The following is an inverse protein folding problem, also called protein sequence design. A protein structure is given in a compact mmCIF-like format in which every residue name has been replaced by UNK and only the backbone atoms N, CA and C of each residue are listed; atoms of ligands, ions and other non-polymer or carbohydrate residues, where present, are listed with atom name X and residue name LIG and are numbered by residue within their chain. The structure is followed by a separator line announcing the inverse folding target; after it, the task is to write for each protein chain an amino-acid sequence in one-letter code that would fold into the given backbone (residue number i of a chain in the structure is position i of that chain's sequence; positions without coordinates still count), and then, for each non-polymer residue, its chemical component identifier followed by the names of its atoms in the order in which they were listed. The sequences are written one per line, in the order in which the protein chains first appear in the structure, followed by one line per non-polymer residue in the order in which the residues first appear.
data_IF_234744864098
#
_entry.id   IF_234744864098
#
_cell.length_a   1.000
_cell.length_b   1.000
_cell.length_c   1.000
_cell.angle_alpha   90.00
_cell.angle_beta   90.00
_cell.angle_gamma   90.00
#
_symmetry.space_group_name_H-M   'P 1'
#
loop_
_entity.id
_entity.type
_entity.pdbx_description
1 polymer ?
#
# COMPACT_ATOMS: atom_id res chain seq x y z
N UNK A 1 -21.80 -2.18 -5.75
CA UNK A 1 -21.47 -1.33 -4.76
C UNK A 1 -23.33 -1.23 -3.87
N UNK A 2 -24.26 -0.73 -4.98
CA UNK A 2 -26.05 -0.82 -4.46
C UNK A 2 -26.30 -2.32 -3.86
N UNK A 3 -25.68 -3.51 -4.10
CA UNK A 3 -26.13 -4.24 -2.96
C UNK A 3 -25.55 -4.43 -1.70
N UNK A 4 -24.51 -3.82 -1.26
CA UNK A 4 -23.59 -3.83 -0.31
C UNK A 4 -24.41 -2.49 0.71
N UNK A 5 -24.30 -1.33 -0.35
CA UNK A 5 -24.94 0.00 0.67
C UNK A 5 -26.56 -0.19 1.06
N UNK A 6 -27.24 -1.38 0.34
CA UNK A 6 -28.82 -1.91 0.75
C UNK A 6 -28.16 -2.69 2.11
N UNK A 7 -27.40 -3.45 2.42
CA UNK A 7 -27.00 -4.43 3.28
C UNK A 7 -26.62 -3.56 4.69
N UNK A 8 -25.91 -2.46 4.10
CA UNK A 8 -25.17 -1.73 5.46
C UNK A 8 -25.83 -0.56 5.63
N UNK A 9 -26.42 0.23 5.39
CA UNK A 9 -27.78 1.58 5.01
C UNK A 9 -26.69 2.43 5.19
N UNK A 10 -26.69 3.42 6.10
CA UNK A 10 -25.45 4.38 6.40
C UNK A 10 -24.81 4.03 7.71
N UNK A 11 -24.49 2.82 8.78
CA UNK A 11 -23.65 2.23 9.63
C UNK A 11 -22.16 2.27 9.35
N UNK A 12 -21.79 2.25 7.81
CA UNK A 12 -20.29 2.15 8.09
C UNK A 12 -20.06 2.44 6.30
N UNK A 13 -19.16 3.05 6.65
CA UNK A 13 -18.98 3.90 5.15
C UNK A 13 -18.48 1.94 3.90
N UNK A 14 -18.71 2.94 2.86
CA UNK A 14 -18.34 1.99 1.77
C UNK A 14 -17.48 2.78 0.67
N UNK A 15 -16.53 2.03 0.81
CA UNK A 15 -15.40 2.29 -0.41
C UNK A 15 -15.18 1.31 -1.15
N UNK A 16 -15.08 1.80 -2.62
CA UNK A 16 -14.42 0.86 -3.46
C UNK A 16 -12.96 1.84 -3.99
N UNK A 17 -12.19 0.38 -4.43
CA UNK A 17 -10.79 0.67 -4.87
C UNK A 17 -10.78 0.67 -6.17
N UNK A 18 -10.04 1.76 -7.12
CA UNK A 18 -10.60 1.59 -8.42
C UNK A 18 -9.25 1.81 -9.47
N UNK A 19 -8.59 0.69 -10.07
CA UNK A 19 -7.55 0.78 -10.63
C UNK A 19 -7.90 2.08 -11.95
N UNK A 20 -6.90 2.86 -12.08
CA UNK A 20 -6.68 3.79 -12.60
C UNK A 20 -6.24 3.69 -14.52
N UNK A 21 -5.11 2.95 -13.99
CA UNK A 21 -4.19 2.42 -15.58
C UNK A 21 -3.40 1.11 -14.78
N UNK A 22 -3.52 0.15 -15.08
CA UNK A 22 -2.73 -1.25 -15.01
C UNK A 22 -1.74 -1.67 -15.91
N UNK A 23 -1.42 -0.76 -16.90
CA UNK A 23 0.55 -0.84 -17.31
C UNK A 23 0.07 -1.93 -18.15
N UNK A 24 -0.90 -2.60 -18.86
CA UNK A 24 -1.08 -3.86 -20.08
C UNK A 24 -1.67 -3.36 -21.24
N UNK A 25 -1.16 -4.25 -22.19
CA UNK A 25 -2.07 -4.06 -23.12
C UNK A 25 -3.36 -5.08 -23.36
N UNK A 26 -4.41 -3.96 -23.83
CA UNK A 26 -5.81 -4.67 -23.63
C UNK A 26 -6.20 -4.86 -22.05
N UNK A 27 -5.85 -4.10 -20.93
CA UNK A 27 -6.45 -3.98 -19.70
C UNK A 27 -7.40 -2.56 -19.64
N UNK A 28 -7.47 -1.89 -18.29
CA UNK A 28 -8.09 -0.63 -18.23
C UNK A 28 -7.26 0.49 -18.56
N UNK A 29 -7.75 1.25 -19.00
CA UNK A 29 -6.79 2.63 -19.25
C UNK A 29 -7.38 3.86 -18.33
N UNK A 30 -7.00 4.86 -18.29
CA UNK A 30 -7.17 6.41 -17.97
C UNK A 30 -8.33 6.68 -18.22
N UNK A 31 -8.96 6.52 -19.53
CA UNK A 31 -9.86 7.01 -20.32
C UNK A 31 -11.05 6.48 -19.52
N UNK A 32 -10.95 5.09 -20.05
CA UNK A 32 -12.38 3.76 -19.26
C UNK A 32 -12.43 3.86 -17.73
N UNK A 33 -11.38 4.30 -17.07
CA UNK A 33 -11.49 4.45 -15.85
C UNK A 33 -12.12 5.78 -14.76
N UNK A 34 -11.97 6.78 -15.93
CA UNK A 34 -12.60 8.26 -15.17
C UNK A 34 -13.82 7.87 -15.68
N UNK A 35 -14.45 7.17 -17.17
CA UNK A 35 -15.87 6.78 -17.27
C UNK A 35 -16.22 5.99 -16.48
N UNK A 36 -15.56 4.98 -15.99
CA UNK A 36 -16.28 3.83 -14.75
C UNK A 36 -16.24 4.83 -13.07
N UNK A 37 -15.46 5.82 -13.02
CA UNK A 37 -15.98 6.45 -11.94
C UNK A 37 -16.82 7.45 -11.90
N UNK A 38 -17.39 8.30 -12.81
CA UNK A 38 -18.73 8.63 -13.25
C UNK A 38 -19.90 8.06 -12.72
N UNK A 39 -20.32 6.60 -13.46
CA UNK A 39 -20.68 5.83 -12.96
C UNK A 39 -21.17 5.69 -11.86
N UNK A 40 -19.69 4.79 -11.36
CA UNK A 40 -20.41 4.64 -9.96
C UNK A 40 -20.69 6.01 -9.18
N UNK A 41 -20.11 7.11 -9.47
CA UNK A 41 -19.87 8.59 -8.76
C UNK A 41 -21.93 8.64 -8.35
N UNK A 42 -22.58 8.23 -10.02
CA UNK A 42 -23.80 8.90 -10.54
C UNK A 42 -24.58 7.43 -9.85
N UNK A 43 -24.58 6.38 -9.26
CA UNK A 43 -25.27 5.23 -8.93
C UNK A 43 -24.75 5.77 -6.98
N UNK A 44 -24.80 7.10 -6.36
CA UNK A 44 -24.57 7.66 -5.25
C UNK A 44 -24.23 6.28 -4.24
N UNK A 45 -23.76 5.39 -4.28
CA UNK A 45 -23.78 4.10 -3.54
C UNK A 45 -22.49 4.00 -2.27
N UNK A 46 -21.25 4.70 -2.77
CA UNK A 46 -20.11 4.83 -2.20
C UNK A 46 -19.58 6.36 -1.37
N UNK A 47 -19.30 5.79 -0.48
CA UNK A 47 -18.72 7.08 0.14
C UNK A 47 -17.71 7.75 -0.10
N UNK A 48 -16.39 6.89 -1.00
CA UNK A 48 -15.38 7.17 -1.55
C UNK A 48 -14.76 6.24 -2.37
N UNK A 49 -13.94 6.63 -3.41
CA UNK A 49 -13.29 5.71 -4.14
C UNK A 49 -11.67 6.23 -3.79
N UNK A 50 -10.79 4.80 -3.46
CA UNK A 50 -9.33 4.93 -3.47
C UNK A 50 -8.63 4.93 -5.04
N UNK A 51 -8.47 5.66 -5.46
CA UNK A 51 -7.43 5.74 -6.79
C UNK A 51 -6.07 4.82 -6.68
N UNK A 52 -6.06 3.80 -7.38
CA UNK A 52 -4.65 3.20 -7.64
C UNK A 52 -4.22 2.35 -9.02
N UNK A 53 -3.38 1.90 -9.35
CA UNK A 53 -2.47 1.42 -10.61
C UNK A 53 -2.12 0.71 -10.42
N UNK A 54 -2.14 -0.52 -11.57
CA UNK A 54 -1.26 -1.56 -11.77
C UNK A 54 -1.65 -2.69 -11.10
N UNK A 55 -0.89 -3.60 -11.86
CA UNK A 55 -1.46 -5.35 -11.40
C UNK A 55 -0.38 -5.97 -10.26
N UNK A 56 -0.67 -6.50 -8.86
CA UNK A 56 -0.10 -6.98 -8.09
C UNK A 56 0.85 -8.53 -8.65
N UNK A 57 0.29 -9.11 -9.55
CA UNK A 57 0.48 -9.74 -10.81
C UNK A 57 1.64 -9.93 -11.93
N UNK A 58 1.14 -8.69 -12.13
CA UNK A 58 1.63 -8.43 -13.79
C UNK A 58 2.66 -7.44 -13.32
N UNK A 59 3.94 -7.05 -13.68
CA UNK A 59 5.00 -6.25 -13.55
C UNK A 59 4.57 -5.28 -11.90
N UNK A 60 4.65 -6.37 -11.01
CA UNK A 60 4.00 -5.45 -9.56
C UNK A 60 4.60 -4.07 -8.95
N UNK A 61 6.05 -4.08 -9.74
CA UNK A 61 6.64 -2.80 -9.45
C UNK A 61 6.18 -1.89 -10.36
N UNK A 62 5.20 -1.66 -11.12
CA UNK A 62 4.68 -0.55 -11.67
C UNK A 62 3.97 0.00 -10.36
N UNK A 63 2.91 -0.70 -9.61
CA UNK A 63 1.94 -0.88 -8.38
C UNK A 63 2.49 0.06 -7.32
N UNK A 64 3.98 -1.13 -6.95
CA UNK A 64 4.76 -0.25 -5.83
C UNK A 64 5.86 1.10 -6.05
N UNK A 65 6.54 1.03 -7.07
CA UNK A 65 7.47 2.07 -7.23
C UNK A 65 8.86 1.30 -6.51
N UNK A 66 10.16 1.92 -7.28
CA UNK A 66 11.50 1.89 -6.08
C UNK A 66 12.15 0.58 -6.24
N UNK A 67 12.53 -0.18 -5.45
CA UNK A 67 13.82 -1.11 -5.65
C UNK A 67 13.04 -2.13 -5.85
N UNK A 68 13.64 -3.22 -6.95
CA UNK A 68 13.55 -4.32 -6.97
C UNK A 68 13.71 -5.79 -5.73
N UNK A 69 12.91 -6.20 -5.15
CA UNK A 69 13.35 -6.87 -3.93
C UNK A 69 13.60 -8.48 -4.90
N UNK A 70 13.97 -8.78 -5.58
CA UNK A 70 14.69 -10.35 -6.11
C UNK A 70 15.40 -10.93 -5.41
N UNK A 71 15.82 -10.64 -4.76
CA UNK A 71 16.70 -11.77 -3.80
C UNK A 71 15.51 -12.36 -2.64
N UNK A 72 14.77 -11.11 -1.86
CA UNK A 72 13.76 -11.48 -0.96
C UNK A 72 12.61 -12.16 -1.93
N UNK A 73 12.15 -11.99 -2.72
CA UNK A 73 11.12 -12.96 -3.83
C UNK A 73 11.88 -14.34 -4.41
N UNK A 74 13.04 -14.38 -4.29
CA UNK A 74 14.11 -15.75 -5.24
C UNK A 74 13.15 -16.89 -3.51
N UNK A 75 13.47 -16.34 -2.75
CA UNK A 75 13.09 -17.18 -1.19
C UNK A 75 12.01 -17.78 -1.15
N UNK A 76 10.62 -16.95 -1.72
CA UNK A 76 9.34 -17.70 -1.71
C UNK A 76 9.15 -18.38 -2.77
N UNK A 77 10.02 -18.51 -3.92
CA UNK A 77 9.79 -19.59 -5.11
C UNK A 77 10.89 -21.16 -4.63
N UNK A 78 9.92 -22.15 -5.08
CA UNK A 78 10.59 -23.00 -4.91
C UNK A 78 11.82 -23.05 -5.71
N UNK A 79 12.80 -23.98 -4.70
CA UNK A 79 14.54 -24.08 -4.76
C UNK A 79 15.10 -24.18 -6.25
N UNK A 80 14.48 -24.99 -6.93
CA UNK A 80 15.24 -25.30 -7.93
C UNK A 80 14.99 -24.12 -9.06
N UNK A 81 14.02 -23.07 -8.98
CA UNK A 81 14.17 -22.04 -9.76
C UNK A 81 14.67 -20.73 -9.09
N UNK A 82 14.90 -20.81 -7.94
CA UNK A 82 15.46 -19.38 -7.22
C UNK A 82 17.10 -19.17 -7.88
N UNK A 83 17.90 -19.78 -8.54
CA UNK A 83 18.95 -18.67 -9.45
C UNK A 83 18.29 -18.36 -10.77
N UNK A 84 17.14 -18.78 -11.58
CA UNK A 84 16.72 -18.13 -12.51
C UNK A 84 15.87 -16.83 -11.96
N UNK A 85 15.09 -16.92 -10.78
CA UNK A 85 14.70 -15.64 -10.46
C UNK A 85 15.61 -14.55 -10.32
N UNK A 86 16.51 -14.82 -9.49
CA UNK A 86 17.84 -14.08 -9.36
C UNK A 86 18.43 -13.30 -11.00
N UNK A 87 18.62 -14.21 -11.85
CA UNK A 87 18.68 -13.29 -12.99
C UNK A 87 17.99 -12.51 -13.25
N UNK A 88 16.65 -13.45 -13.79
CA UNK A 88 15.82 -12.34 -15.10
C UNK A 88 14.81 -11.55 -14.01
N UNK A 89 14.48 -12.20 -12.89
CA UNK A 89 13.48 -11.60 -11.93
C UNK A 89 13.33 -9.83 -11.78
N UNK A 90 14.58 -8.95 -12.03
CA UNK A 90 14.18 -7.86 -12.14
C UNK A 90 13.55 -6.97 -13.35
N UNK A 91 14.01 -8.09 -14.11
CA UNK A 91 13.10 -7.12 -15.89
C UNK A 91 11.71 -7.71 -15.53
N UNK A 92 11.17 -9.14 -15.26
CA UNK A 92 9.70 -9.81 -14.89
C UNK A 92 9.10 -8.99 -14.55
N UNK A 93 10.02 -8.31 -12.61
CA UNK A 93 9.08 -7.48 -11.97
C UNK A 93 8.51 -6.16 -12.63
N UNK A 94 9.37 -5.99 -13.76
CA UNK A 94 9.39 -4.07 -14.00
C UNK A 94 10.69 -3.52 -12.95
N UNK A 95 10.83 -2.30 -13.45
CA UNK A 95 11.67 -1.59 -13.05
C UNK A 95 11.21 0.12 -13.35
N UNK A 96 10.80 0.64 -12.20
CA UNK A 96 9.80 1.57 -11.96
C UNK A 96 10.82 2.86 -10.36
N UNK A 97 11.55 3.46 -11.14
CA UNK A 97 12.18 4.37 -10.03
C UNK A 97 11.13 4.93 -9.45
N UNK A 98 11.08 5.19 -7.66
CA UNK A 98 10.56 5.74 -6.84
C UNK A 98 10.64 7.60 -7.02
N UNK A 99 9.82 7.67 -6.81
CA UNK A 99 9.18 9.62 -6.93
C UNK A 99 8.22 9.87 -5.48
N UNK A 100 8.17 10.69 -5.13
CA UNK A 100 6.73 10.80 -4.14
C UNK A 100 5.43 10.80 -4.80
N UNK A 101 4.22 10.86 -4.35
CA UNK A 101 3.02 10.99 -5.03
C UNK A 101 3.21 10.65 -6.73
N UNK A 102 4.02 9.35 -6.63
CA UNK A 102 3.94 8.90 -8.18
C UNK A 102 2.24 8.75 -8.78
N UNK A 103 1.79 8.80 -8.30
CA UNK A 103 -0.11 8.59 -8.87
C UNK A 103 -0.69 9.74 -9.17
N UNK A 104 -0.45 10.72 -8.59
CA UNK A 104 -1.39 12.01 -8.43
C UNK A 104 -1.56 12.33 -10.19
N UNK A 105 0.06 12.42 -10.76
CA UNK A 105 -0.70 13.01 -12.01
C UNK A 105 -1.53 12.00 -12.83
N UNK A 106 -1.91 11.34 -12.83
CA UNK A 106 -2.99 10.34 -13.12
C UNK A 106 -4.46 11.03 -12.31
N UNK A 107 -4.32 10.53 -10.73
CA UNK A 107 -5.56 10.41 -10.09
C UNK A 107 -5.68 12.34 -9.91
N UNK A 108 -5.41 12.93 -10.78
CA UNK A 108 -5.68 14.93 -10.18
C UNK A 108 -6.78 14.82 -11.54
N UNK A 109 -6.64 14.05 -12.71
CA UNK A 109 -8.28 14.05 -13.97
C UNK A 109 -9.54 13.04 -13.11
N UNK A 110 -9.57 12.86 -11.80
CA UNK A 110 -10.46 12.44 -11.52
C UNK A 110 -11.55 13.57 -10.41
N UNK A 111 -10.47 14.30 -9.89
CA UNK A 111 -11.07 15.42 -8.84
C UNK A 111 -12.49 16.27 -10.05
N UNK A 112 -11.91 16.89 -10.78
CA UNK A 112 -12.80 17.63 -11.52
C UNK A 112 -14.52 16.66 -11.80
N UNK A 113 -14.13 15.44 -11.96
CA UNK A 113 -15.27 14.17 -12.14
C UNK A 113 -16.20 14.13 -11.61
N UNK A 114 -15.68 14.12 -10.31
CA UNK A 114 -16.42 13.87 -8.90
C UNK A 114 -17.38 14.49 -8.11
N UNK A 115 -18.55 14.02 -8.45
CA UNK A 115 -19.46 15.33 -7.47
C UNK A 115 -20.29 14.62 -6.24
N UNK A 116 -20.41 13.36 -6.09
CA UNK A 116 -20.75 12.81 -4.86
C UNK A 116 -19.92 12.05 -3.58
N UNK A 117 -19.32 11.51 -4.36
CA UNK A 117 -17.96 10.34 -4.24
C UNK A 117 -16.71 11.00 -3.81
N UNK A 118 -16.06 10.83 -2.42
CA UNK A 118 -15.06 11.20 -1.88
C UNK A 118 -13.45 10.67 -2.54
N UNK A 119 -12.50 11.18 -2.51
CA UNK A 119 -11.70 10.55 -3.26
C UNK A 119 -10.42 10.36 -2.58
N UNK A 120 -9.66 9.41 -2.47
CA UNK A 120 -8.94 8.45 -1.38
C UNK A 120 -7.41 8.67 -2.35
N UNK A 121 -6.43 9.87 -2.21
CA UNK A 121 -5.35 9.50 -3.06
C UNK A 121 -4.11 8.31 -2.52
N UNK A 122 -3.47 7.75 -3.55
CA UNK A 122 -2.64 6.78 -3.32
C UNK A 122 -1.57 7.07 -4.15
N UNK A 123 -0.48 6.74 -3.51
CA UNK A 123 0.87 6.14 -4.46
C UNK A 123 2.12 7.39 -3.67
N UNK A 124 3.21 6.55 -3.21
CA UNK A 124 3.95 7.28 -2.56
C UNK A 124 3.89 8.43 -1.21
N UNK A 125 2.66 8.21 -0.61
CA UNK A 125 2.62 9.19 0.28
C UNK A 125 3.37 8.60 1.96
N UNK A 126 4.14 9.35 2.35
CA UNK A 126 4.89 9.25 3.49
C UNK A 126 5.37 10.28 4.10
N UNK A 127 4.71 11.50 4.12
CA UNK A 127 5.30 12.46 4.58
C UNK A 127 4.27 13.18 4.50
N UNK A 128 3.94 14.99 5.81
CA UNK A 128 2.85 15.61 5.90
C UNK A 128 2.99 16.98 5.13
N UNK A 129 4.06 17.12 4.06
CA UNK A 129 4.03 17.54 2.75
C UNK A 129 3.12 17.03 1.86
N UNK A 130 3.44 15.33 1.43
CA UNK A 130 2.07 14.65 0.36
C UNK A 130 0.72 14.51 0.88
N UNK A 131 0.20 14.78 1.91
CA UNK A 131 -0.58 14.87 2.61
C UNK A 131 -1.50 16.15 2.14
N UNK A 132 -0.44 17.14 2.30
CA UNK A 132 -1.01 18.72 2.30
C UNK A 132 -1.13 19.20 0.81
N UNK A 133 -0.26 18.08 -0.08
CA UNK A 133 -0.05 18.62 -1.45
C UNK A 133 -1.52 17.35 -2.41
N UNK A 134 -1.90 16.51 -1.34
CA UNK A 134 -3.18 15.60 -1.79
C UNK A 134 -4.01 16.85 -1.47
N UNK A 135 -4.61 17.13 -0.59
CA UNK A 135 -5.54 17.75 0.25
C UNK A 135 -5.59 19.34 -0.88
N UNK A 136 -4.42 19.52 -1.27
CA UNK A 136 -4.19 21.22 -2.14
C UNK A 136 -5.07 20.54 -3.85
N UNK A 137 -4.61 19.26 -4.27
CA UNK A 137 -5.16 18.86 -5.12
C UNK A 137 -6.64 18.57 -4.94
N UNK A 138 -7.17 18.55 -4.19
CA UNK A 138 -8.98 18.20 -4.13
C UNK A 138 -9.29 17.01 -4.02
N UNK A 139 -8.26 16.29 -3.16
CA UNK A 139 -8.08 15.15 -2.66
C UNK A 139 -9.08 15.05 -0.95
N UNK A 140 -10.07 14.34 -0.69
CA UNK A 140 -10.62 14.21 0.63
C UNK A 140 -9.78 13.46 1.90
N UNK A 141 -9.10 12.51 1.11
CA UNK A 141 -8.07 11.45 1.73
C UNK A 141 -6.89 11.06 1.50
N UNK A 142 -5.95 10.32 1.96
CA UNK A 142 -4.61 9.68 1.97
C UNK A 142 -4.26 8.36 2.15
N UNK A 143 -4.06 7.32 1.08
CA UNK A 143 -3.66 5.98 1.76
C UNK A 143 -2.46 6.09 2.24
N UNK A 144 -2.15 5.50 2.82
CA UNK A 144 -0.43 5.61 3.46
C UNK A 144 -0.29 3.74 3.71
N UNK A 145 0.72 3.09 3.43
CA UNK A 145 0.94 1.76 3.35
C UNK A 145 2.02 1.70 3.77
N UNK A 146 3.72 1.43 3.03
CA UNK A 146 4.91 0.53 3.55
C UNK A 146 5.29 1.71 4.47
N UNK A 147 4.97 3.18 4.70
CA UNK A 147 5.55 3.61 5.76
C UNK A 147 4.82 3.50 6.83
N UNK A 148 3.50 3.56 7.57
CA UNK A 148 2.70 3.32 8.48
C UNK A 148 3.55 1.38 9.09
N UNK A 149 3.66 0.49 7.81
CA UNK A 149 4.13 -0.54 8.52
C UNK A 149 5.39 -0.54 8.96
N UNK A 150 6.40 0.65 8.75
CA UNK A 150 7.75 0.96 9.02
C UNK A 150 7.27 1.68 10.10
N UNK A 151 6.73 2.77 10.72
CA UNK A 151 6.15 3.42 11.71
C UNK A 151 4.71 3.60 12.07
N UNK A 152 4.16 2.75 12.48
CA UNK A 152 2.67 2.14 12.80
C UNK A 152 1.83 3.63 13.78
N UNK A 153 2.78 4.14 14.45
CA UNK A 153 2.96 5.87 14.95
C UNK A 153 2.85 7.69 13.90
N UNK A 154 2.98 7.10 13.14
CA UNK A 154 3.75 8.31 11.65
C UNK A 154 3.04 9.16 11.75
N UNK A 155 2.15 8.81 11.43
CA UNK A 155 0.59 10.19 11.64
C UNK A 155 0.17 10.85 13.29
N UNK A 156 0.49 10.12 14.38
CA UNK A 156 0.75 10.84 15.26
C UNK A 156 2.10 11.97 15.43
N UNK A 157 3.26 10.94 15.12
CA UNK A 157 4.75 12.06 14.83
C UNK A 157 4.53 13.38 14.16
N UNK A 158 3.81 13.24 12.87
CA UNK A 158 3.55 13.99 11.73
C UNK A 158 2.76 15.55 12.31
N UNK A 159 1.67 14.84 13.39
CA UNK A 159 0.69 15.63 14.11
C UNK A 159 1.63 16.48 14.86
N UNK A 160 2.23 15.99 15.77
CA UNK A 160 3.28 16.80 16.68
C UNK A 160 4.20 17.11 16.62
N UNK A 161 5.12 17.14 15.08
CA UNK A 161 6.37 17.58 14.49
C UNK A 161 5.92 17.30 13.06
N UNK A 162 5.38 18.63 12.07
CA UNK A 162 5.05 18.48 10.76
C UNK A 162 6.39 18.24 10.07
N UNK A 163 7.53 18.33 10.04
CA UNK A 163 8.78 18.10 9.65
C UNK A 163 9.44 16.87 9.42
N UNK A 164 8.50 15.51 10.68
CA UNK A 164 8.87 14.40 10.42
C UNK A 164 9.10 13.60 9.12
N UNK A 165 10.34 12.82 8.85
CA UNK A 165 10.23 12.12 7.35
C UNK A 165 10.25 10.88 7.72
N UNK A 166 9.28 10.12 7.21
CA UNK A 166 9.13 8.45 7.19
C UNK A 166 10.05 7.78 6.98
N UNK A 167 10.76 6.71 7.56
CA UNK A 167 11.72 6.20 8.00
C UNK A 167 11.42 4.54 7.04
N UNK A 168 10.62 4.44 5.94
CA UNK A 168 10.33 3.84 4.74
C UNK A 168 11.29 4.25 4.10
N UNK A 169 12.33 3.36 3.13
CA UNK A 169 13.29 3.54 1.98
C UNK A 169 13.03 2.64 0.94
N UNK A 170 11.24 2.59 0.85
CA UNK A 170 10.91 1.91 -0.51
C UNK A 170 11.43 0.65 -0.66
N UNK A 171 12.36 -0.03 -0.30
CA UNK A 171 13.32 -1.48 -0.83
C UNK A 171 11.78 -2.77 -0.76
N UNK A 172 10.78 -2.18 -0.98
CA UNK A 172 9.80 -3.26 -1.08
C UNK A 172 10.09 -4.76 -0.51
N UNK A 173 10.89 -4.77 0.10
CA UNK A 173 11.38 -6.14 0.96
C UNK A 173 10.09 -6.48 1.28
N UNK A 174 9.37 -5.66 2.40
CA UNK A 174 7.68 -6.02 2.88
C UNK A 174 7.04 -6.55 1.98
N UNK A 175 6.92 -6.43 0.69
CA UNK A 175 5.81 -6.89 -0.50
C UNK A 175 6.08 -8.90 -0.44
N UNK A 176 7.14 -8.97 0.13
CA UNK A 176 7.73 -10.65 -0.28
C UNK A 176 7.10 -11.75 1.54
N UNK A 177 7.22 -9.96 2.36
CA UNK A 177 6.45 -10.79 3.57
C UNK A 177 5.32 -11.29 3.93
N UNK A 178 4.07 -10.38 2.77
CA UNK A 178 3.03 -11.49 2.86
C UNK A 178 2.26 -12.57 2.66
N UNK A 179 3.73 -13.55 2.38
CA UNK A 179 3.53 -15.11 2.70
C UNK A 179 3.52 -15.62 3.82
N UNK A 180 3.65 -15.33 4.18
CA UNK A 180 3.89 -15.14 5.97
C UNK A 180 3.37 -13.90 6.82
N UNK A 181 3.94 -13.55 7.79
CA UNK A 181 3.39 -12.01 8.44
C UNK A 181 4.19 -10.61 7.79
N UNK A 182 3.27 -10.13 7.52
CA UNK A 182 3.31 -8.62 6.66
C UNK A 182 3.93 -7.96 8.11
N UNK A 183 5.53 -7.48 7.74
CA UNK A 183 6.15 -6.72 8.70
C UNK A 183 7.03 -5.85 7.71
N UNK A 184 7.78 -5.49 7.94
CA UNK A 184 8.78 -3.97 8.15
C UNK A 184 10.16 -5.16 7.76
N UNK A 185 10.78 -5.38 6.93
CA UNK A 185 12.43 -5.72 7.16
C UNK A 185 13.28 -5.01 8.16
N UNK A 186 13.00 -3.76 8.18
CA UNK A 186 13.74 -3.09 8.80
C UNK A 186 13.74 -2.34 9.66
N UNK A 187 12.85 -2.97 10.76
CA UNK A 187 11.98 -2.88 12.00
C UNK A 187 12.63 -4.25 12.48
N UNK A 188 13.40 -3.92 13.29
CA UNK A 188 14.11 -5.49 14.86
C UNK A 188 12.93 -6.09 15.11
N UNK A 189 12.20 -4.96 15.70
CA UNK A 189 11.23 -5.86 16.88
C UNK A 189 9.88 -6.46 15.78
N UNK A 190 9.51 -5.87 15.14
CA UNK A 190 8.85 -6.35 13.87
C UNK A 190 8.97 -7.78 13.36
N UNK A 191 10.64 -8.02 13.09
CA UNK A 191 11.62 -8.99 12.19
C UNK A 191 11.80 -9.97 12.99
N UNK A 192 12.24 -9.72 13.78
CA UNK A 192 13.17 -10.75 15.13
C UNK A 192 11.94 -11.17 16.51
N UNK A 193 11.04 -10.01 16.47
CA UNK A 193 10.10 -10.18 18.06
C UNK A 193 10.54 -9.31 18.72
N UNK A 194 10.16 -8.57 19.85
CA UNK A 194 10.55 -8.08 21.05
C UNK A 194 11.59 -8.83 21.90
N UNK A 195 12.82 -8.27 22.11
CA UNK A 195 13.82 -8.81 22.98
C UNK A 195 12.75 -8.90 24.35
N UNK A 196 12.55 -9.83 25.15
CA UNK A 196 11.76 -9.85 26.53
C UNK A 196 12.81 -9.99 27.31
N UNK A 197 12.74 -8.69 28.07
CA UNK A 197 13.90 -8.40 29.28
C UNK A 197 13.96 -9.28 30.14
N UNK A 198 14.83 -9.56 31.02
CA UNK A 198 14.63 -11.04 32.06
C UNK A 198 13.52 -10.92 33.43
N UNK A 199 13.74 -9.40 33.29
CA UNK A 199 12.40 -8.74 34.01
C UNK A 199 10.85 -9.65 33.98
N UNK A 200 10.38 -9.33 32.41
CA UNK A 200 9.09 -10.19 31.99
C UNK A 200 9.15 -11.43 32.34
N UNK A 201 10.42 -12.77 32.19
CA UNK A 201 10.30 -13.64 32.59
C UNK A 201 9.86 -13.98 34.00
N UNK A 202 10.24 -12.95 34.94
CA UNK A 202 10.26 -13.54 36.25
C UNK A 202 8.46 -13.09 36.95
N UNK A 203 7.97 -12.85 35.87
CA UNK A 203 6.23 -12.29 36.04
C UNK A 203 5.25 -13.77 35.96
N UNK A 204 5.97 -14.56 34.79
CA UNK A 204 5.05 -15.53 34.33
C UNK A 204 5.76 -16.81 34.69
N UNK A 205 5.56 -17.03 35.63
CA UNK A 205 5.70 -18.63 36.73
C UNK A 205 4.88 -19.63 35.62
N UNK A 206 6.06 -20.17 35.61
CA UNK A 206 5.55 -21.00 34.08
C UNK A 206 6.28 -22.42 33.85
N UNK A 207 6.83 -23.61 34.09
CA UNK A 207 7.42 -24.71 34.00
C UNK A 207 7.78 -25.01 32.72
N UNK A 208 9.11 -24.46 32.15
CA UNK A 208 9.61 -25.19 30.91
C UNK A 208 10.08 -26.22 31.17
N UNK A 209 9.09 -27.26 30.42
CA UNK A 209 9.29 -28.89 29.99
C UNK A 209 10.27 -28.59 29.13
N UNK A 210 11.47 -28.46 28.78
CA UNK A 210 12.41 -29.57 27.58
C UNK A 210 12.08 -30.36 27.30
N UNK A 211 11.69 -30.91 25.81
CA UNK A 211 11.29 -31.84 25.60
C UNK A 211 12.34 -31.55 24.09
N UNK A 212 13.11 -32.77 24.24
CA UNK A 212 14.44 -32.96 23.65
C UNK A 212 14.01 -33.78 21.98
#
# INVERSE_FOLDING_TARGET
AERVREVVGDQIAVIAKLDMDDGLPGSIWIDEALRTAQLLDADHTLDAIELTQGSSVYKPMYLFRGDVPVREFARVMPPALRPAVRLVGKQTMGVYPYEDLYMLPAARQFVSLMRNTQLILLGGITNRDHLVTGRREGFDFMAMGRALLREPDLVNKMIAEPTTRSRCTHNNKCMVTVFGRTHCVLDPEQRYGRVESADAVGALGGTVTAIG
#
